data_IF_113523947330
#
_entry.id   IF_113523947330
#
_cell.length_a   1.000
_cell.length_b   1.000
_cell.length_c   1.000
_cell.angle_alpha   90.00
_cell.angle_beta   90.00
_cell.angle_gamma   90.00
#
_symmetry.space_group_name_H-M   'P 1'
#
loop_
_entity.id
_entity.type
_entity.pdbx_description
1 polymer ?
#
# COMPACT_ATOMS: atom_id res chain seq x y z
N UNK A 1 33.64 -22.83 2.61
CA UNK A 1 31.46 -22.65 2.42
C UNK A 1 31.14 -23.45 1.66
N UNK A 2 29.76 -23.72 1.50
CA UNK A 2 29.29 -23.64 0.13
C UNK A 2 28.71 -22.87 -0.78
N UNK A 3 28.85 -22.87 -1.93
CA UNK A 3 28.64 -21.59 -2.86
C UNK A 3 27.06 -21.31 -2.40
N UNK A 4 27.14 -19.79 -2.06
CA UNK A 4 25.52 -19.37 -1.84
C UNK A 4 24.96 -18.69 -3.25
N UNK A 5 23.79 -19.86 -3.53
CA UNK A 5 23.54 -19.45 -5.16
C UNK A 5 22.16 -18.32 -4.69
N UNK A 6 22.43 -17.18 -5.46
CA UNK A 6 21.26 -15.65 -5.64
C UNK A 6 20.41 -16.32 -6.62
N UNK A 7 19.85 -17.69 -6.73
CA UNK A 7 18.87 -18.18 -7.76
C UNK A 7 17.50 -18.93 -7.57
N UNK A 8 16.75 -18.87 -8.59
CA UNK A 8 15.05 -19.78 -8.23
C UNK A 8 15.45 -20.77 -8.76
N UNK A 9 14.32 -21.72 -8.50
CA UNK A 9 14.45 -22.76 -9.58
C UNK A 9 12.99 -22.65 -10.55
N UNK A 10 13.19 -22.18 -11.59
CA UNK A 10 12.44 -22.27 -12.82
C UNK A 10 11.03 -22.48 -12.20
N UNK A 11 11.06 -23.69 -12.12
CA UNK A 11 9.69 -24.95 -12.37
C UNK A 11 8.70 -24.68 -10.94
N UNK A 12 9.55 -24.40 -9.99
CA UNK A 12 8.62 -24.55 -8.40
C UNK A 12 8.36 -22.86 -8.86
N UNK A 13 9.41 -21.86 -9.13
CA UNK A 13 9.33 -20.65 -9.68
C UNK A 13 7.88 -20.29 -10.07
N UNK A 14 7.67 -20.75 -11.11
CA UNK A 14 6.73 -21.01 -11.93
C UNK A 14 4.93 -20.76 -11.28
N UNK A 15 5.60 -22.42 -11.39
CA UNK A 15 4.07 -22.90 -10.58
C UNK A 15 3.52 -22.66 -8.83
N UNK A 16 4.89 -21.74 -8.17
CA UNK A 16 4.08 -20.91 -6.90
C UNK A 16 3.93 -19.61 -7.55
N UNK A 17 3.79 -18.84 -8.97
CA UNK A 17 3.08 -17.97 -8.79
C UNK A 17 2.20 -18.01 -9.41
N UNK A 18 1.63 -19.58 -10.21
CA UNK A 18 0.31 -19.48 -10.38
C UNK A 18 -0.93 -19.25 -9.52
N UNK A 19 0.00 -20.23 -8.57
CA UNK A 19 -0.55 -20.62 -7.41
C UNK A 19 -0.86 -19.68 -6.31
N UNK A 20 -0.39 -18.58 -6.34
CA UNK A 20 -0.74 -17.38 -5.79
C UNK A 20 -1.46 -16.56 -6.42
N UNK A 21 -1.40 -16.37 -7.78
CA UNK A 21 -2.30 -16.11 -8.74
C UNK A 21 -3.73 -16.55 -8.18
N UNK A 22 -3.56 -17.90 -8.48
CA UNK A 22 -4.99 -18.65 -8.69
C UNK A 22 -5.81 -18.39 -7.22
N UNK A 23 -4.83 -18.72 -6.08
CA UNK A 23 -5.79 -18.48 -4.43
C UNK A 23 -5.94 -16.57 -4.46
N UNK A 24 -5.78 -15.74 -5.19
CA UNK A 24 -6.61 -14.67 -5.23
C UNK A 24 -5.62 -13.57 -5.28
N UNK A 25 -4.25 -13.67 -4.87
CA UNK A 25 -3.53 -12.62 -4.63
C UNK A 25 -3.16 -11.53 -6.43
N UNK A 26 -2.81 -10.30 -6.13
CA UNK A 26 -3.02 -9.47 -7.06
C UNK A 26 -1.96 -8.39 -6.81
N UNK A 27 -1.44 -8.73 -5.75
CA UNK A 27 0.15 -7.60 -5.19
C UNK A 27 1.34 -8.09 -6.37
N UNK A 28 1.29 -8.11 -7.34
CA UNK A 28 2.70 -8.81 -8.10
C UNK A 28 3.36 -8.54 -7.66
N UNK A 29 4.28 -7.11 -7.36
CA UNK A 29 5.17 -6.35 -6.64
C UNK A 29 6.01 -7.50 -5.65
N UNK A 30 4.38 -8.08 -4.51
CA UNK A 30 4.59 -8.48 -3.18
C UNK A 30 5.18 -10.16 -3.71
N UNK A 31 3.95 -10.65 -4.54
CA UNK A 31 4.56 -11.95 -5.07
C UNK A 31 5.95 -12.26 -5.56
N UNK A 32 6.01 -11.72 -6.73
CA UNK A 32 7.27 -12.09 -7.22
C UNK A 32 8.54 -11.41 -5.99
N UNK A 33 8.84 -10.66 -4.71
CA UNK A 33 9.08 -10.57 -4.21
C UNK A 33 9.64 -11.87 -3.32
N UNK A 34 8.48 -12.51 -3.08
CA UNK A 34 8.04 -13.51 -1.65
C UNK A 34 8.94 -14.73 -2.44
N UNK A 35 8.54 -14.69 -3.80
CA UNK A 35 9.10 -16.12 -4.62
C UNK A 35 10.16 -15.91 -4.64
N UNK A 36 10.99 -14.62 -5.09
CA UNK A 36 12.26 -15.13 -5.09
C UNK A 36 12.87 -15.07 -3.81
N UNK A 37 12.80 -14.57 -2.67
CA UNK A 37 12.91 -14.96 -1.84
C UNK A 37 13.16 -15.91 -0.88
N UNK A 38 11.83 -16.76 -1.30
CA UNK A 38 11.46 -17.91 -1.25
C UNK A 38 12.75 -19.00 -1.76
N UNK A 39 13.22 -18.97 -3.17
CA UNK A 39 13.68 -19.64 -3.74
C UNK A 39 14.84 -19.64 -3.18
N UNK A 40 15.59 -18.37 -2.97
CA UNK A 40 17.01 -18.88 -2.23
C UNK A 40 16.75 -19.16 -1.06
N UNK A 41 16.00 -18.66 -0.26
CA UNK A 41 15.78 -18.96 0.99
C UNK A 41 16.10 -20.43 1.29
N UNK A 42 15.75 -21.39 0.67
CA UNK A 42 15.72 -22.72 0.19
C UNK A 42 16.86 -23.17 0.73
N UNK A 43 18.28 -22.73 0.35
CA UNK A 43 19.11 -23.11 0.67
C UNK A 43 19.82 -22.46 1.93
N UNK A 44 19.32 -21.11 2.19
CA UNK A 44 20.02 -20.66 3.42
C UNK A 44 19.43 -21.13 4.47
N UNK A 45 18.44 -21.62 4.70
CA UNK A 45 17.93 -22.61 5.69
C UNK A 45 18.80 -23.87 5.86
N UNK A 46 18.83 -24.35 5.29
CA UNK A 46 20.04 -25.58 5.66
C UNK A 46 20.93 -24.95 6.14
N UNK A 47 21.58 -23.92 5.55
CA UNK A 47 22.99 -23.42 6.24
C UNK A 47 22.40 -22.89 8.09
N UNK A 48 21.20 -22.70 8.38
CA UNK A 48 20.81 -22.25 9.20
C UNK A 48 20.92 -23.44 10.43
N UNK A 49 20.08 -24.60 9.91
CA UNK A 49 20.17 -25.76 10.27
C UNK A 49 21.37 -26.41 10.58
N UNK A 50 22.54 -26.35 9.94
CA UNK A 50 23.87 -26.74 10.33
C UNK A 50 24.70 -25.78 11.10
N UNK A 51 23.81 -24.71 10.99
CA UNK A 51 24.97 -23.57 12.21
C UNK A 51 25.98 -22.77 11.49
N UNK A 52 26.30 -23.54 10.15
CA UNK A 52 27.48 -22.44 9.51
C UNK A 52 26.95 -20.95 9.28
N UNK A 53 25.23 -20.53 8.89
CA UNK A 53 24.97 -19.52 9.09
C UNK A 53 24.37 -19.43 10.42
N UNK A 54 24.16 -18.06 11.12
CA UNK A 54 24.22 -17.79 12.00
C UNK A 54 22.56 -17.30 12.16
N UNK A 55 22.25 -16.14 11.08
CA UNK A 55 21.19 -15.90 10.75
C UNK A 55 20.97 -15.07 9.26
N UNK A 56 20.03 -14.79 8.45
CA UNK A 56 19.88 -14.43 7.28
C UNK A 56 18.54 -13.38 7.23
N UNK A 57 18.80 -12.34 6.74
CA UNK A 57 17.57 -11.95 6.19
C UNK A 57 17.85 -10.88 4.60
N UNK A 58 16.21 -10.76 4.22
CA UNK A 58 16.58 -10.19 3.08
C UNK A 58 16.48 -8.43 3.06
N UNK A 59 17.26 -7.30 2.74
CA UNK A 59 16.51 -5.61 3.03
C UNK A 59 16.37 -5.55 1.15
N UNK A 60 14.94 -4.98 1.18
CA UNK A 60 14.50 -5.03 -0.10
C UNK A 60 14.97 -3.15 -0.42
N UNK A 61 15.06 -3.41 -1.83
CA UNK A 61 15.14 -1.97 -2.41
C UNK A 61 14.11 -1.46 -3.08
N UNK A 62 14.03 -0.85 -4.41
CA UNK A 62 12.88 -0.70 -5.51
C UNK A 62 12.68 -1.57 -6.38
N UNK A 63 11.32 -1.67 -6.61
CA UNK A 63 10.69 -2.37 -7.30
C UNK A 63 10.00 -1.82 -8.66
N UNK A 64 10.26 -1.96 -10.13
CA UNK A 64 9.28 -1.92 -11.05
C UNK A 64 7.75 -1.25 -10.76
N UNK A 65 7.13 -0.85 -11.11
CA UNK A 65 6.16 -0.41 -11.03
C UNK A 65 4.97 -0.64 -12.17
N UNK A 66 5.77 -1.45 -12.70
CA UNK A 66 4.55 -3.28 -13.51
C UNK A 66 3.92 -3.53 -12.17
N UNK A 67 2.47 -3.67 -12.60
CA UNK A 67 1.39 -4.02 -11.89
C UNK A 67 0.84 -5.24 -12.20
N UNK A 68 1.22 -5.71 -13.64
CA UNK A 68 0.13 -7.03 -14.39
C UNK A 68 1.54 -7.93 -15.36
N UNK A 69 1.78 -9.14 -14.80
CA UNK A 69 1.76 -10.01 -15.40
C UNK A 69 2.06 -10.30 -16.57
N UNK A 70 1.35 -9.75 -17.63
CA UNK A 70 1.27 -8.96 -19.34
C UNK A 70 2.00 -8.32 -19.68
N UNK A 71 2.18 -7.18 -18.73
CA UNK A 71 3.03 -5.61 -19.10
C UNK A 71 4.28 -6.23 -18.25
N UNK A 72 4.47 -7.20 -17.04
CA UNK A 72 5.62 -7.54 -16.95
C UNK A 72 6.73 -8.61 -18.03
N UNK A 73 5.83 -9.23 -18.88
CA UNK A 73 6.18 -9.80 -20.11
C UNK A 73 6.59 -9.66 -21.15
N UNK A 74 5.79 -8.02 -21.42
CA UNK A 74 5.88 -7.26 -22.62
C UNK A 74 7.06 -6.40 -22.51
N UNK A 75 7.51 -5.82 -21.03
CA UNK A 75 9.06 -5.49 -20.91
C UNK A 75 10.19 -6.01 -20.51
N UNK A 76 10.11 -7.49 -20.93
CA UNK A 76 10.95 -8.57 -21.05
C UNK A 76 11.35 -9.18 -19.72
N UNK A 77 10.77 -8.93 -18.43
CA UNK A 77 10.39 -9.50 -16.95
C UNK A 77 10.11 -8.15 -15.95
N UNK A 78 10.40 -8.45 -15.24
CA UNK A 78 10.26 -7.83 -13.67
C UNK A 78 11.29 -7.60 -13.06
N UNK A 79 11.88 -6.16 -12.42
CA UNK A 79 12.98 -5.61 -11.80
C UNK A 79 12.94 -5.74 -10.57
N UNK A 80 13.96 -5.72 -9.84
CA UNK A 80 14.22 -5.30 -8.86
C UNK A 80 15.60 -4.55 -8.73
N UNK A 81 15.81 -3.00 -7.63
CA UNK A 81 17.02 -2.40 -7.71
C UNK A 81 17.16 -2.81 -5.97
N UNK A 82 18.58 -3.19 -5.79
CA UNK A 82 19.45 -3.12 -4.56
C UNK A 82 18.84 -4.01 -3.72
N UNK A 83 18.48 -5.18 -3.94
CA UNK A 83 18.09 -6.23 -3.20
C UNK A 83 19.20 -6.85 -2.73
N UNK A 84 19.31 -6.80 -1.26
CA UNK A 84 20.24 -7.21 -0.75
C UNK A 84 20.10 -8.34 0.57
N UNK A 85 20.57 -9.71 0.32
CA UNK A 85 21.17 -10.59 1.35
C UNK A 85 21.92 -10.35 2.43
N UNK A 86 21.56 -10.19 3.72
CA UNK A 86 22.10 -10.11 4.88
C UNK A 86 22.32 -11.16 5.27
N UNK A 87 23.86 -11.87 5.45
CA UNK A 87 24.33 -13.42 6.04
C UNK A 87 24.95 -12.66 7.67
N UNK A 88 25.03 -13.40 8.77
CA UNK A 88 25.33 -13.47 9.95
C UNK A 88 25.85 -14.67 10.20
N UNK A 89 27.74 -14.63 9.85
CA UNK A 89 28.22 -16.18 9.58
C UNK A 89 28.63 -16.30 11.45
N UNK A 90 29.08 -17.23 11.65
CA UNK A 90 30.18 -17.27 13.24
C UNK A 90 31.45 -16.49 13.37
N UNK A 91 31.79 -16.03 14.52
CA UNK A 91 32.40 -15.49 14.35
C UNK A 91 34.06 -16.40 13.72
N UNK A 92 34.97 -15.07 13.18
CA UNK A 92 35.65 -15.84 12.52
C UNK A 92 35.63 -16.87 11.00
N UNK A 93 34.58 -17.02 10.78
CA UNK A 93 34.27 -17.03 9.19
C UNK A 93 34.44 -16.21 8.26
N UNK A 94 35.34 -16.85 7.39
CA UNK A 94 35.24 -16.05 6.26
C UNK A 94 34.75 -16.41 4.61
N UNK A 95 34.13 -15.20 4.18
CA UNK A 95 33.56 -15.36 2.55
C UNK A 95 33.97 -14.67 1.75
N UNK A 96 33.66 -14.70 0.85
CA UNK A 96 34.59 -13.75 -0.50
C UNK A 96 33.33 -13.39 -1.45
N UNK A 97 33.88 -12.87 -2.61
CA UNK A 97 32.76 -13.04 -3.29
C UNK A 97 32.46 -14.19 -4.50
N UNK A 98 33.19 -15.17 -4.28
CA UNK A 98 33.42 -16.08 -4.96
C UNK A 98 32.91 -17.17 -4.52
N UNK A 99 32.52 -17.25 -3.31
CA UNK A 99 31.16 -18.22 -2.37
C UNK A 99 30.22 -17.53 -2.57
N UNK A 100 30.03 -17.19 -3.98
CA UNK A 100 28.42 -16.14 -4.01
C UNK A 100 28.03 -16.79 -5.98
N UNK A 101 27.63 -17.50 -6.07
CA UNK A 101 27.26 -17.71 -7.49
C UNK A 101 26.70 -16.83 -8.36
N UNK A 102 26.88 -16.59 -9.42
CA UNK A 102 25.93 -15.98 -10.66
C UNK A 102 24.68 -16.76 -10.59
N UNK A 103 23.75 -15.85 -10.82
CA UNK A 103 22.52 -16.81 -11.10
C UNK A 103 22.67 -17.45 -12.26
N UNK A 104 21.89 -18.07 -12.90
CA UNK A 104 21.07 -18.56 -14.09
C UNK A 104 19.94 -18.42 -14.60
N UNK A 105 19.18 -18.21 -13.85
CA UNK A 105 17.64 -18.14 -14.12
C UNK A 105 17.09 -16.71 -13.88
N UNK A 106 17.36 -16.48 -12.82
CA UNK A 106 17.30 -14.55 -12.27
C UNK A 106 18.64 -13.50 -13.28
N UNK A 107 18.26 -13.00 -14.05
CA UNK A 107 19.20 -12.06 -14.60
C UNK A 107 20.07 -10.63 -13.92
N UNK A 108 20.89 -10.91 -14.02
CA UNK A 108 21.48 -9.12 -13.19
C UNK A 108 22.32 -8.99 -14.27
N UNK A 109 21.39 -7.52 -14.15
CA UNK A 109 21.83 -6.37 -15.18
C UNK A 109 22.74 -5.59 -14.41
N UNK A 110 24.14 -4.95 -15.22
CA UNK A 110 25.01 -4.51 -14.36
C UNK A 110 24.45 -2.81 -14.62
N UNK A 111 25.14 -1.99 -13.38
CA UNK A 111 24.80 -0.80 -13.30
C UNK A 111 26.68 -0.10 -13.60
N UNK A 112 26.48 0.59 -14.52
CA UNK A 112 27.73 1.30 -15.08
C UNK A 112 27.97 2.50 -14.12
N UNK A 113 28.68 2.74 -13.30
CA UNK A 113 29.52 4.04 -12.11
C UNK A 113 30.27 4.95 -12.86
N UNK A 114 30.50 4.68 -14.54
CA UNK A 114 31.41 5.30 -15.13
C UNK A 114 32.63 4.98 -15.33
N UNK A 115 34.07 5.42 -15.79
CA UNK A 115 35.25 4.93 -16.06
C UNK A 115 35.13 3.75 -16.37
N UNK A 116 34.11 2.90 -16.85
CA UNK A 116 34.47 1.39 -17.48
C UNK A 116 33.95 0.41 -15.98
N UNK A 117 33.43 0.78 -14.97
CA UNK A 117 33.05 0.11 -13.71
C UNK A 117 31.87 -0.23 -14.19
N UNK A 118 31.66 -1.48 -14.52
CA UNK A 118 30.34 -2.03 -14.80
C UNK A 118 30.34 -2.79 -13.10
N UNK A 119 28.87 -2.99 -12.55
CA UNK A 119 29.04 -4.03 -11.43
C UNK A 119 27.35 -4.89 -11.44
N UNK A 120 27.24 -6.21 -11.22
CA UNK A 120 25.95 -6.64 -11.28
C UNK A 120 25.40 -6.92 -9.42
N UNK A 121 26.67 -7.13 -8.76
CA UNK A 121 26.61 -7.32 -7.08
C UNK A 121 27.53 -6.61 -6.84
N UNK A 122 27.41 -6.32 -5.29
CA UNK A 122 27.90 -5.61 -4.41
C UNK A 122 28.50 -6.36 -3.05
N UNK A 123 29.77 -7.08 -2.98
CA UNK A 123 29.98 -7.27 -1.71
C UNK A 123 30.22 -6.50 -0.16
N UNK A 124 30.10 -6.77 0.57
CA UNK A 124 30.65 -5.98 2.05
C UNK A 124 30.86 -7.05 3.24
N UNK A 125 31.80 -6.56 3.83
CA UNK A 125 31.76 -7.82 5.10
C UNK A 125 32.21 -6.66 6.06
N UNK A 126 31.47 -6.94 7.69
CA UNK A 126 31.47 -5.75 8.72
C UNK A 126 31.78 -7.05 9.91
N UNK A 127 33.16 -7.39 10.75
CA UNK A 127 33.77 -8.34 11.53
C UNK A 127 32.29 -7.58 12.74
N UNK A 128 31.74 -8.36 13.64
CA UNK A 128 31.00 -7.75 14.85
C UNK A 128 31.55 -8.57 15.95
N UNK A 129 31.07 -8.03 16.99
CA UNK A 129 31.36 -8.94 18.67
C UNK A 129 31.06 -10.92 18.42
N UNK A 130 30.05 -10.88 18.05
CA UNK A 130 29.09 -11.93 18.38
C UNK A 130 29.05 -12.78 16.66
N UNK A 131 29.66 -12.35 15.59
CA UNK A 131 29.21 -12.46 14.60
C UNK A 131 30.27 -12.48 13.06
N UNK A 132 30.42 -12.66 11.93
CA UNK A 132 30.31 -11.96 10.64
C UNK A 132 29.47 -11.58 10.25
N UNK A 133 29.16 -10.50 9.95
CA UNK A 133 28.26 -9.68 9.00
C UNK A 133 28.27 -9.97 7.45
N UNK A 134 28.32 -10.14 6.55
CA UNK A 134 28.12 -10.17 5.00
C UNK A 134 26.73 -9.46 4.66
N UNK A 135 27.04 -8.83 3.62
CA UNK A 135 25.88 -7.99 2.73
C UNK A 135 26.63 -8.50 1.50
N UNK A 136 25.52 -8.96 0.58
CA UNK A 136 25.46 -9.47 -0.90
C UNK A 136 24.09 -8.37 -1.54
N UNK A 137 24.68 -7.60 -2.22
CA UNK A 137 23.49 -6.60 -2.88
C UNK A 137 23.47 -7.30 -4.34
N UNK A 138 22.44 -7.50 -4.57
CA UNK A 138 22.03 -7.48 -5.95
C UNK A 138 21.75 -6.13 -6.80
N UNK A 139 22.19 -5.59 -7.77
CA UNK A 139 22.08 -4.18 -7.95
C UNK A 139 21.39 -4.40 -8.32
N UNK A 140 20.66 -5.14 -9.77
CA UNK A 140 19.28 -4.78 -10.75
C UNK A 140 19.48 -5.92 -11.00
N UNK A 141 18.49 -6.95 -10.10
CA UNK A 141 18.05 -8.40 -10.30
C UNK A 141 16.86 -8.28 -11.45
N UNK A 142 16.59 -9.13 -12.17
CA UNK A 142 15.83 -9.38 -13.29
C UNK A 142 14.77 -10.39 -13.21
N UNK A 143 13.52 -10.88 -13.11
CA UNK A 143 12.76 -11.76 -13.42
C UNK A 143 12.55 -11.98 -14.72
N UNK A 144 13.17 -12.87 -15.78
CA UNK A 144 12.98 -12.44 -16.91
C UNK A 144 11.72 -13.13 -17.51
N UNK A 145 11.37 -12.43 -18.57
CA UNK A 145 9.80 -12.87 -19.28
C UNK A 145 9.76 -14.05 -19.30
N UNK A 146 11.03 -15.41 -19.67
CA UNK A 146 10.59 -16.20 -19.73
C UNK A 146 10.33 -17.16 -18.18
N UNK A 147 10.44 -16.55 -17.18
CA UNK A 147 9.80 -17.27 -15.92
C UNK A 147 8.78 -17.18 -15.70
N UNK A 148 8.19 -16.00 -16.48
CA UNK A 148 6.50 -15.21 -16.09
C UNK A 148 5.73 -16.28 -16.83
N UNK A 149 6.10 -16.56 -18.51
CA UNK A 149 5.34 -17.25 -19.11
C UNK A 149 4.85 -18.41 -18.74
N UNK A 150 3.31 -18.98 -18.80
CA UNK A 150 2.69 -20.21 -18.57
C UNK A 150 3.80 -21.00 -19.82
N UNK A 151 3.63 -22.65 -19.33
CA UNK A 151 4.28 -23.14 -20.45
C UNK A 151 2.87 -23.83 -21.46
N UNK A 152 3.65 -23.16 -22.82
CA UNK A 152 2.46 -23.17 -23.80
C UNK A 152 2.50 -24.83 -24.42
N UNK A 153 1.67 -25.39 -23.87
CA UNK A 153 1.37 -27.19 -24.53
C UNK A 153 -0.04 -27.38 -24.57
N UNK A 154 -1.08 -26.32 -24.61
CA UNK A 154 -2.16 -26.68 -24.47
C UNK A 154 -3.33 -24.70 -24.36
N UNK A 155 -4.33 -25.20 -24.82
CA UNK A 155 -5.06 -23.84 -25.47
C UNK A 155 -4.88 -23.16 -24.24
N UNK A 156 -4.30 -21.77 -24.22
CA UNK A 156 -4.58 -20.40 -23.48
C UNK A 156 -5.58 -20.46 -22.45
N UNK A 157 -6.50 -20.61 -21.24
CA UNK A 157 -7.38 -20.79 -21.33
C UNK A 157 -7.38 -19.34 -21.47
N UNK A 158 -8.38 -18.49 -22.16
CA UNK A 158 -8.50 -16.73 -22.12
C UNK A 158 -9.22 -16.71 -20.73
N UNK A 159 -8.39 -15.57 -20.34
CA UNK A 159 -8.02 -14.86 -18.98
C UNK A 159 -10.01 -14.35 -19.06
N UNK A 160 -10.92 -14.94 -18.09
CA UNK A 160 -12.12 -14.25 -17.77
C UNK A 160 -11.99 -12.99 -16.98
N UNK A 161 -10.87 -12.48 -16.47
CA UNK A 161 -10.60 -10.95 -15.78
C UNK A 161 -11.82 -10.98 -14.84
N UNK A 162 -11.86 -11.79 -14.05
CA UNK A 162 -12.82 -11.80 -12.67
C UNK A 162 -12.62 -10.79 -11.85
N UNK A 163 -13.39 -9.83 -11.43
CA UNK A 163 -13.41 -8.59 -10.40
C UNK A 163 -12.00 -8.72 -9.41
N UNK A 164 -11.62 -9.64 -9.07
CA UNK A 164 -11.06 -10.24 -8.06
C UNK A 164 -9.62 -9.54 -8.64
N UNK A 165 -9.27 -10.26 -10.14
CA UNK A 165 -7.97 -9.75 -10.27
C UNK A 165 -8.10 -8.00 -11.25
N UNK A 166 -8.74 -7.63 -10.91
CA UNK A 166 -9.00 -6.33 -11.08
C UNK A 166 -8.17 -5.44 -10.53
N UNK A 167 -7.13 -4.64 -10.45
CA UNK A 167 -6.22 -4.04 -9.84
C UNK A 167 -6.08 -2.43 -10.57
N UNK A 168 -6.19 -1.29 -9.63
CA UNK A 168 -5.75 -0.13 -10.05
C UNK A 168 -4.56 0.12 -10.80
N UNK A 169 -4.86 0.55 -12.47
CA UNK A 169 -3.46 0.96 -13.12
C UNK A 169 -3.15 2.16 -12.64
N UNK A 170 -1.47 2.31 -12.41
CA UNK A 170 -0.91 3.37 -11.64
C UNK A 170 -0.45 4.23 -13.21
N UNK A 171 -1.33 5.42 -12.59
CA UNK A 171 -1.04 6.62 -13.77
C UNK A 171 -0.47 7.81 -13.04
N UNK A 172 -0.03 8.93 -13.57
CA UNK A 172 0.24 10.19 -13.06
C UNK A 172 -0.09 10.75 -12.26
N UNK A 173 0.38 12.19 -11.79
CA UNK A 173 0.03 12.74 -10.86
C UNK A 173 -1.21 13.72 -11.92
N UNK A 174 -2.49 14.39 -11.47
CA UNK A 174 -3.46 15.12 -11.85
C UNK A 174 -4.29 14.52 -12.90
N UNK A 175 -3.82 13.10 -13.21
CA UNK A 175 -4.39 11.98 -14.26
C UNK A 175 -6.25 11.66 -13.18
N UNK A 176 -7.16 11.84 -14.11
CA UNK A 176 -8.38 11.42 -13.77
C UNK A 176 -8.63 9.83 -13.99
N UNK A 177 -8.13 9.84 -15.61
CA UNK A 177 -9.07 8.39 -16.07
C UNK A 177 -8.75 6.99 -15.33
N UNK A 178 -9.08 7.40 -14.16
CA UNK A 178 -8.62 5.78 -13.67
C UNK A 178 -8.80 4.73 -14.01
N UNK A 179 -8.20 3.60 -14.79
CA UNK A 179 -8.07 2.12 -15.02
C UNK A 179 -8.24 1.15 -13.79
N UNK A 180 -8.18 0.25 -14.32
CA UNK A 180 -8.40 -1.47 -13.78
C UNK A 180 -7.28 -2.27 -14.59
N UNK A 181 -6.99 -2.85 -14.19
CA UNK A 181 -6.05 -3.89 -15.15
C UNK A 181 -6.19 -4.78 -14.81
N UNK A 182 -6.57 -6.23 -15.68
CA UNK A 182 -6.74 -7.50 -14.81
C UNK A 182 -5.00 -7.64 -14.61
N UNK A 183 -5.07 -8.60 -13.44
CA UNK A 183 -3.38 -8.41 -12.94
C UNK A 183 -2.46 -9.57 -14.19
N UNK A 184 -3.39 -10.25 -14.84
CA UNK A 184 -3.19 -12.01 -14.81
C UNK A 184 -2.54 -11.25 -16.77
N UNK A 185 -3.36 -10.77 -17.53
CA UNK A 185 -3.50 -10.52 -19.07
C UNK A 185 -3.31 -9.12 -19.03
N UNK A 186 -3.43 -8.52 -17.84
CA UNK A 186 -3.18 -6.77 -18.79
C UNK A 186 -4.68 -5.87 -19.47
N UNK A 187 -5.23 -6.66 -19.90
CA UNK A 187 -6.89 -6.09 -19.89
C UNK A 187 -7.27 -4.87 -19.07
N UNK A 188 -7.26 -3.57 -19.54
CA UNK A 188 -7.67 -2.77 -18.69
C UNK A 188 -9.16 -2.15 -18.77
N UNK A 189 -10.17 -1.68 -17.99
CA UNK A 189 -11.36 -2.00 -17.86
C UNK A 189 -11.67 -0.41 -17.20
N UNK A 190 -12.68 0.51 -17.50
CA UNK A 190 -12.90 1.76 -16.70
C UNK A 190 -14.08 0.91 -15.84
N UNK A 191 -14.17 1.59 -14.77
CA UNK A 191 -15.78 1.30 -13.85
C UNK A 191 -16.61 2.23 -14.60
N UNK A 192 -18.17 1.39 -14.64
CA UNK A 192 -19.35 1.91 -15.76
C UNK A 192 -19.23 3.57 -15.23
N UNK A 193 -19.11 4.03 -13.87
CA UNK A 193 -19.27 5.02 -13.54
C UNK A 193 -18.41 5.96 -14.15
N UNK A 194 -17.36 5.84 -14.33
CA UNK A 194 -16.23 6.96 -15.30
C UNK A 194 -17.21 7.12 -17.12
N UNK A 195 -17.89 6.67 -17.07
CA UNK A 195 -18.27 6.61 -18.77
C UNK A 195 -18.82 7.82 -19.21
N UNK A 196 -19.74 8.48 -18.61
CA UNK A 196 -20.18 9.64 -18.82
C UNK A 196 -19.32 10.87 -18.70
N UNK A 197 -17.87 10.79 -17.47
CA UNK A 197 -17.15 11.67 -17.71
C UNK A 197 -15.81 11.65 -18.87
N UNK A 198 -15.76 10.18 -18.61
CA UNK A 198 -15.05 9.78 -20.17
C UNK A 198 -15.77 10.71 -21.57
N UNK A 199 -16.89 10.20 -22.11
CA UNK A 199 -18.01 10.62 -22.92
C UNK A 199 -18.07 12.08 -23.17
N UNK A 200 -18.32 12.81 -22.29
CA UNK A 200 -18.13 14.79 -21.92
C UNK A 200 -16.52 15.40 -22.53
N UNK A 201 -15.27 14.60 -22.05
CA UNK A 201 -13.77 14.60 -21.85
C UNK A 201 -12.97 14.50 -22.96
N UNK A 202 -13.44 13.54 -24.09
CA UNK A 202 -12.96 13.29 -24.96
C UNK A 202 -12.89 15.02 -26.08
N UNK A 203 -14.47 15.51 -26.35
CA UNK A 203 -13.59 16.72 -27.58
C UNK A 203 -12.76 17.27 -26.78
N UNK A 204 -12.93 17.29 -25.40
CA UNK A 204 -11.47 18.83 -24.63
C UNK A 204 -10.14 17.94 -25.32
N UNK A 205 -10.27 16.51 -24.95
CA UNK A 205 -9.18 16.08 -25.28
C UNK A 205 -8.48 16.33 -26.81
N UNK A 206 -9.01 15.85 -27.38
CA UNK A 206 -9.36 16.12 -28.79
C UNK A 206 -8.88 17.54 -29.33
N UNK A 207 -9.52 18.19 -28.88
CA UNK A 207 -9.25 19.76 -29.43
C UNK A 207 -7.71 20.28 -28.74
N UNK A 208 -7.37 19.51 -27.54
CA UNK A 208 -5.93 20.38 -26.87
C UNK A 208 -4.73 18.72 -27.40
N UNK A 209 -5.25 17.84 -27.88
CA UNK A 209 -4.39 17.22 -28.92
C UNK A 209 -3.18 17.77 -29.40
N UNK A 210 -3.35 18.81 -30.58
CA UNK A 210 -2.63 19.08 -31.25
C UNK A 210 -1.47 20.30 -30.52
N UNK A 211 -1.67 20.70 -29.26
CA UNK A 211 -1.06 21.63 -28.62
C UNK A 211 0.01 20.55 -27.61
N UNK A 212 0.08 19.20 -27.95
CA UNK A 212 0.99 18.43 -26.75
C UNK A 212 1.91 17.38 -27.39
N UNK A 213 2.81 17.33 -26.72
CA UNK A 213 3.87 16.23 -27.56
C UNK A 213 3.19 14.67 -27.29
N UNK A 214 3.71 13.56 -27.81
CA UNK A 214 2.86 12.36 -28.10
C UNK A 214 2.65 11.76 -26.79
N UNK A 215 3.68 12.37 -25.68
CA UNK A 215 3.49 11.60 -24.55
C UNK A 215 2.36 12.32 -23.24
N UNK A 216 2.03 13.73 -23.60
CA UNK A 216 0.97 14.49 -23.17
C UNK A 216 -0.13 13.84 -22.56
N UNK A 217 -0.73 14.40 -22.02
CA UNK A 217 -2.45 13.76 -21.49
C UNK A 217 -3.08 14.30 -22.13
N UNK A 218 -3.78 14.57 -23.22
CA UNK A 218 -4.74 14.04 -24.13
C UNK A 218 -4.05 12.90 -25.07
N UNK A 219 -2.88 13.01 -25.56
CA UNK A 219 -2.99 11.29 -26.10
C UNK A 219 -2.74 10.34 -25.23
N UNK A 220 -2.29 10.67 -24.38
CA UNK A 220 -2.89 9.37 -23.22
C UNK A 220 -4.05 8.79 -22.63
N UNK A 221 -4.47 10.06 -22.62
CA UNK A 221 -6.14 10.21 -22.29
C UNK A 221 -6.83 9.24 -23.46
N UNK A 222 -6.66 9.61 -24.51
CA UNK A 222 -7.39 9.16 -25.87
C UNK A 222 -6.80 8.16 -26.21
N UNK A 223 -5.38 7.19 -26.04
CA UNK A 223 -5.10 6.38 -25.95
C UNK A 223 -6.00 4.99 -25.05
N UNK A 224 -5.73 5.81 -23.58
CA UNK A 224 -6.10 5.16 -23.02
C UNK A 224 -7.98 4.81 -23.22
N UNK A 225 -8.83 5.82 -23.62
CA UNK A 225 -10.36 5.55 -23.56
C UNK A 225 -10.88 5.00 -24.94
N UNK A 226 -9.74 4.88 -25.91
CA UNK A 226 -10.25 4.57 -27.41
C UNK A 226 -10.18 3.05 -27.09
N UNK A 227 -11.40 2.39 -27.67
CA UNK A 227 -12.37 0.86 -27.41
C UNK A 227 -12.06 0.96 -26.14
N UNK A 228 -12.23 1.71 -25.20
CA UNK A 228 -12.45 1.58 -23.66
C UNK A 228 -13.47 0.49 -23.08
N UNK A 229 -13.29 -0.85 -22.28
CA UNK A 229 -13.66 -1.79 -21.89
C UNK A 229 -14.06 -1.09 -20.57
N UNK A 230 -15.50 -1.80 -20.42
CA UNK A 230 -15.81 -1.08 -19.24
C UNK A 230 -16.55 -2.36 -18.13
N UNK A 231 -16.77 -2.26 -17.27
CA UNK A 231 -17.64 -3.03 -15.87
C UNK A 231 -17.39 -2.55 -14.65
N UNK A 232 -19.47 -2.39 -14.47
CA UNK A 232 -19.70 -2.15 -13.24
C UNK A 232 -19.23 -2.66 -12.28
N UNK A 233 -18.96 -1.72 -10.89
CA UNK A 233 -18.31 -2.32 -9.38
C UNK A 233 -17.07 -2.66 -9.23
N UNK A 234 -16.01 -2.01 -10.31
CA UNK A 234 -14.78 -2.40 -10.13
C UNK A 234 -13.98 -1.02 -9.30
N UNK A 235 -14.31 0.29 -9.07
CA UNK A 235 -13.80 1.21 -8.82
C UNK A 235 -13.62 1.00 -7.19
N UNK A 236 -12.48 1.90 -6.25
CA UNK A 236 -12.73 2.20 -5.25
C UNK A 236 -14.15 2.43 -4.41
N UNK A 237 -14.87 3.76 -5.27
CA UNK A 237 -15.94 4.08 -5.06
C UNK A 237 -17.17 3.23 -4.79
N UNK A 238 -17.58 2.49 -5.95
CA UNK A 238 -18.49 1.78 -6.12
C UNK A 238 -18.04 0.43 -5.34
N UNK A 239 -17.24 -0.01 -5.22
CA UNK A 239 -16.68 -0.93 -4.31
C UNK A 239 -16.68 -1.17 -3.11
N UNK A 240 -16.73 0.06 -2.48
CA UNK A 240 -16.49 0.47 -1.43
C UNK A 240 -15.16 0.16 -0.72
N UNK A 241 -14.13 -0.46 -1.41
CA UNK A 241 -12.80 -0.51 -1.20
C UNK A 241 -12.43 0.50 -1.18
N UNK A 242 -10.77 1.17 -0.22
CA UNK A 242 -10.48 2.17 0.23
C UNK A 242 -9.51 2.44 -1.24
N UNK A 243 -9.17 3.98 -1.33
CA UNK A 243 -7.65 3.73 -2.52
C UNK A 243 -6.90 4.50 -2.07
N UNK A 244 -5.88 3.60 -2.02
CA UNK A 244 -4.40 4.06 -1.95
C UNK A 244 -3.29 4.69 -3.41
N UNK A 245 -4.42 4.80 -3.85
CA UNK A 245 -4.21 5.67 -4.98
C UNK A 245 -3.16 7.34 -4.99
N UNK A 246 -2.71 7.96 -5.80
CA UNK A 246 -1.44 9.22 -5.48
C UNK A 246 -2.04 10.22 -6.52
N UNK A 247 -3.27 10.70 -6.70
CA UNK A 247 -3.72 11.72 -7.60
C UNK A 247 -2.61 13.11 -7.51
N UNK A 248 -2.33 13.51 -6.72
CA UNK A 248 -1.61 14.73 -6.16
C UNK A 248 -0.96 14.43 -4.83
N UNK A 249 -0.16 14.63 -5.05
CA UNK A 249 1.56 15.22 -3.65
C UNK A 249 0.67 15.84 -2.46
N UNK A 250 1.06 15.19 -0.95
CA UNK A 250 0.08 15.67 -0.12
C UNK A 250 0.32 17.18 0.05
N UNK A 251 1.57 17.72 -0.31
CA UNK A 251 1.32 19.44 -0.11
C UNK A 251 0.23 20.14 -0.88
N UNK A 252 -0.19 19.76 -1.91
CA UNK A 252 -1.24 20.31 -2.86
C UNK A 252 -2.75 19.76 -2.90
N UNK A 253 -2.90 18.90 -1.89
CA UNK A 253 -4.27 18.48 -1.80
C UNK A 253 -4.35 18.26 -0.23
N UNK A 254 -6.06 17.86 -0.20
CA UNK A 254 -6.45 17.28 1.34
C UNK A 254 -6.20 15.73 1.31
N UNK A 255 -6.04 15.12 2.46
CA UNK A 255 -6.13 13.99 2.38
C UNK A 255 -7.12 12.96 1.11
N UNK A 256 -8.82 13.64 1.08
CA UNK A 256 -9.58 12.94 0.19
C UNK A 256 -8.70 13.56 -1.18
N UNK A 257 -8.51 14.19 -1.42
CA UNK A 257 -7.85 15.05 -2.84
C UNK A 257 -6.41 13.98 -3.31
N UNK A 258 -6.15 14.14 -2.43
CA UNK A 258 -4.48 13.34 -2.42
C UNK A 258 -5.43 11.62 -2.82
N UNK A 259 -5.54 10.87 -2.41
CA UNK A 259 -6.29 9.85 -2.65
C UNK A 259 -7.65 9.63 -3.36
N UNK A 260 -8.15 10.61 -3.95
CA UNK A 260 -9.86 10.23 -4.49
C UNK A 260 -9.73 11.64 -5.69
N UNK A 261 -8.69 12.08 -5.53
CA UNK A 261 -8.79 13.10 -6.54
C UNK A 261 -9.18 13.40 -8.00
N UNK A 262 -8.95 12.05 -8.67
CA UNK A 262 -9.38 11.44 -9.74
C UNK A 262 -11.01 11.05 -9.91
N UNK A 263 -11.31 10.50 -8.43
CA UNK A 263 -13.05 10.52 -8.58
C UNK A 263 -13.65 11.91 -8.69
N UNK A 264 -12.67 12.94 -7.45
CA UNK A 264 -13.58 14.40 -7.54
C UNK A 264 -13.93 15.22 -9.22
N UNK A 265 -12.18 14.74 -9.70
CA UNK A 265 -12.35 15.40 -11.16
C UNK A 265 -13.48 14.46 -11.95
N UNK A 266 -13.42 13.12 -12.12
CA UNK A 266 -14.61 12.59 -13.14
C UNK A 266 -15.98 13.04 -12.59
N UNK A 267 -16.24 13.32 -10.98
CA UNK A 267 -17.59 14.02 -10.44
C UNK A 267 -17.75 15.54 -11.30
N UNK A 268 -17.14 16.06 -11.10
CA UNK A 268 -16.88 17.56 -11.69
C UNK A 268 -17.41 17.46 -12.87
N UNK A 269 -16.71 16.54 -13.86
CA UNK A 269 -16.45 16.49 -15.26
C UNK A 269 -17.91 15.45 -15.21
N UNK A 270 -18.28 14.68 -14.94
CA UNK A 270 -19.62 13.89 -15.29
C UNK A 270 -21.18 15.07 -15.07
N UNK A 271 -20.89 15.67 -13.63
CA UNK A 271 -21.84 16.33 -13.65
C UNK A 271 -22.37 17.72 -13.72
N UNK A 272 -21.17 18.25 -14.05
CA UNK A 272 -21.03 19.76 -14.36
C UNK A 272 -20.62 21.03 -13.23
N UNK A 273 -20.26 20.38 -12.09
CA UNK A 273 -20.00 20.67 -11.01
C UNK A 273 -18.94 21.30 -10.52
N UNK A 274 -18.35 22.41 -9.30
CA UNK A 274 -17.07 22.71 -8.95
C UNK A 274 -16.53 21.91 -8.09
N UNK A 275 -14.91 21.86 -8.44
CA UNK A 275 -14.83 20.97 -7.79
C UNK A 275 -14.95 20.43 -6.12
N UNK A 276 -15.15 21.77 -5.58
CA UNK A 276 -15.69 21.73 -4.29
C UNK A 276 -16.92 21.13 -4.10
N UNK A 277 -18.04 20.74 -4.79
CA UNK A 277 -19.51 19.92 -4.89
C UNK A 277 -19.21 18.66 -4.84
N UNK A 278 -18.11 18.37 -5.87
CA UNK A 278 -17.48 17.23 -6.31
C UNK A 278 -16.72 16.50 -5.03
N UNK A 279 -16.19 16.99 -4.62
CA UNK A 279 -15.21 16.79 -3.05
C UNK A 279 -16.51 16.23 -2.07
N UNK A 280 -17.30 17.27 -1.59
CA UNK A 280 -18.64 17.05 -1.24
C UNK A 280 -19.30 15.95 -1.49
N UNK A 281 -19.49 15.06 -2.58
CA UNK A 281 -20.28 14.28 -3.21
C UNK A 281 -19.49 12.92 -2.65
N UNK A 282 -17.77 12.65 -2.98
CA UNK A 282 -16.80 12.05 -2.87
C UNK A 282 -16.80 11.66 -1.39
N UNK A 283 -17.06 12.62 -0.34
CA UNK A 283 -16.99 12.43 1.29
C UNK A 283 -18.06 11.60 1.57
N UNK A 284 -19.38 12.26 1.12
CA UNK A 284 -20.43 11.35 1.49
C UNK A 284 -20.44 9.92 0.79
N UNK A 285 -20.05 9.84 -0.63
CA UNK A 285 -19.75 8.24 -0.74
C UNK A 285 -18.78 7.60 0.29
N UNK A 286 -17.89 7.89 1.03
CA UNK A 286 -17.11 7.63 1.71
C UNK A 286 -17.46 8.23 3.28
N UNK A 287 -19.01 8.19 3.47
CA UNK A 287 -19.42 8.54 4.60
C UNK A 287 -18.54 9.72 5.63
N UNK A 288 -17.48 10.32 5.36
CA UNK A 288 -16.79 11.32 6.29
C UNK A 288 -17.91 12.78 5.89
N UNK A 289 -17.44 13.50 6.74
CA UNK A 289 -17.92 14.66 6.83
C UNK A 289 -17.42 15.49 5.77
N UNK A 290 -18.86 16.36 5.10
CA UNK A 290 -18.89 17.48 3.78
C UNK A 290 -17.99 18.80 4.53
N UNK A 291 -17.13 19.19 3.89
CA UNK A 291 -16.64 20.42 3.51
C UNK A 291 -17.22 21.55 4.16
N UNK A 292 -16.81 22.25 6.06
CA UNK A 292 -17.89 22.81 6.12
C UNK A 292 -18.71 22.58 6.88
N UNK A 293 -19.23 21.18 7.25
CA UNK A 293 -19.95 20.63 8.08
C UNK A 293 -19.38 20.13 9.54
N UNK A 294 -19.07 21.26 10.23
CA UNK A 294 -18.51 21.10 11.71
C UNK A 294 -19.35 20.61 13.31
N UNK A 295 -20.75 20.07 13.39
CA UNK A 295 -21.10 19.57 13.97
C UNK A 295 -20.11 18.45 14.37
N UNK A 296 -20.15 18.10 15.76
CA UNK A 296 -19.17 16.91 16.30
C UNK A 296 -20.43 15.58 17.54
N UNK A 297 -19.69 14.75 16.85
CA UNK A 297 -19.63 13.58 17.30
C UNK A 297 -19.37 12.21 17.24
N UNK A 298 -18.98 11.45 18.71
CA UNK A 298 -18.43 10.31 18.47
C UNK A 298 -18.27 8.95 17.09
N UNK A 299 -19.47 9.18 16.20
CA UNK A 299 -19.86 8.68 15.05
C UNK A 299 -18.88 9.27 13.84
N UNK A 300 -18.89 10.54 14.04
CA UNK A 300 -18.18 11.31 13.15
C UNK A 300 -16.34 11.13 13.13
N UNK A 301 -16.18 11.27 14.19
CA UNK A 301 -14.48 10.79 14.68
C UNK A 301 -14.54 9.45 14.07
N UNK A 302 -15.52 8.43 14.78
CA UNK A 302 -15.21 6.84 14.14
C UNK A 302 -15.38 6.58 12.51
N UNK A 303 -16.28 7.17 11.94
CA UNK A 303 -15.67 7.54 10.20
C UNK A 303 -14.75 7.90 9.50
N UNK A 304 -14.32 9.00 10.57
CA UNK A 304 -13.08 9.35 9.77
C UNK A 304 -11.81 8.80 10.27
N UNK A 305 -11.85 8.05 11.19
CA UNK A 305 -10.83 6.91 11.46
C UNK A 305 -10.31 5.86 10.75
N UNK A 306 -12.07 5.35 10.71
CA UNK A 306 -12.14 4.12 9.78
C UNK A 306 -11.78 4.39 8.12
N UNK A 307 -11.57 5.85 7.82
CA UNK A 307 -11.10 6.09 6.52
C UNK A 307 -9.81 6.50 6.51
N UNK A 308 -9.45 7.02 7.34
CA UNK A 308 -7.58 7.10 7.55
C UNK A 308 -6.90 5.83 7.57
N UNK A 309 -7.04 4.70 8.23
CA UNK A 309 -6.59 3.37 8.53
C UNK A 309 -7.17 2.42 8.12
N UNK A 310 -7.94 2.79 6.87
CA UNK A 310 -8.83 1.94 5.95
C UNK A 310 -7.95 0.49 5.95
N UNK A 311 -6.72 0.79 5.66
CA UNK A 311 -5.77 -0.91 5.57
C UNK A 311 -5.91 -1.52 7.22
N UNK A 312 -6.38 -1.10 8.03
CA UNK A 312 -6.17 -1.54 9.65
C UNK A 312 -7.66 -2.18 10.23
N UNK A 313 -7.55 -2.83 11.25
CA UNK A 313 -9.00 -2.95 11.92
C UNK A 313 -9.28 -1.58 12.91
N UNK A 314 -10.48 -1.37 12.72
CA UNK A 314 -10.39 -0.03 13.44
C UNK A 314 -12.47 -0.51 14.19
N UNK A 315 -11.73 -0.75 15.84
CA UNK A 315 -13.02 -1.85 16.31
C UNK A 315 -13.57 -0.30 17.07
N UNK A 316 -14.95 0.06 16.74
CA UNK A 316 -15.62 0.79 17.73
C UNK A 316 -16.44 0.07 18.70
N UNK A 317 -16.71 0.80 19.81
CA UNK A 317 -16.79 0.45 21.42
C UNK A 317 -16.39 -0.71 22.08
N UNK A 318 -14.87 -1.01 21.66
CA UNK A 318 -14.05 -1.84 22.10
C UNK A 318 -13.67 -2.16 23.57
N UNK A 319 -13.85 -3.45 24.08
CA UNK A 319 -13.79 -3.65 25.47
C UNK A 319 -13.18 -4.88 25.41
N UNK A 320 -11.39 -4.57 25.27
CA UNK A 320 -10.63 -5.74 25.56
C UNK A 320 -10.65 -6.58 27.51
N UNK A 321 -10.81 -7.52 27.34
CA UNK A 321 -10.33 -8.17 28.84
C UNK A 321 -9.81 -7.48 29.74
N UNK A 322 -8.53 -7.18 29.79
CA UNK A 322 -8.35 -6.38 30.51
C UNK A 322 -8.78 -4.60 30.83
N UNK A 323 -9.83 -4.04 30.45
CA UNK A 323 -10.32 -2.93 30.58
C UNK A 323 -11.78 -3.27 31.52
N UNK A 324 -11.93 -4.59 31.75
CA UNK A 324 -13.09 -4.75 32.97
C UNK A 324 -14.05 -4.44 32.37
N UNK A 325 -15.07 -3.34 32.40
CA UNK A 325 -16.41 -3.29 32.18
C UNK A 325 -16.61 -1.60 32.04
N UNK A 326 -15.42 -1.44 31.07
CA UNK A 326 -14.85 0.03 30.60
C UNK A 326 -14.99 -0.29 28.69
N UNK A 327 -15.09 0.80 28.08
CA UNK A 327 -15.05 0.38 26.84
C UNK A 327 -14.19 1.74 26.24
N UNK A 328 -13.71 1.55 25.06
CA UNK A 328 -12.73 2.69 24.55
C UNK A 328 -13.51 2.25 23.31
N UNK A 329 -14.08 3.93 22.91
CA UNK A 329 -14.74 4.30 21.87
C UNK A 329 -14.24 4.13 20.62
N UNK A 330 -13.06 4.03 19.95
CA UNK A 330 -12.45 3.65 18.92
C UNK A 330 -10.97 3.16 19.61
N UNK A 331 -10.59 1.53 18.93
CA UNK A 331 -9.66 0.83 19.22
C UNK A 331 -8.91 -0.10 17.47
N UNK A 332 -7.54 0.47 17.36
CA UNK A 332 -6.82 -0.06 16.64
C UNK A 332 -5.51 -0.77 17.28
N UNK A 333 -6.09 -2.04 17.06
CA UNK A 333 -5.46 -3.07 17.74
C UNK A 333 -4.03 -3.40 16.85
N UNK A 334 -3.81 -3.34 16.10
CA UNK A 334 -2.66 -3.46 15.08
C UNK A 334 -1.82 -2.25 15.80
N UNK A 335 -2.08 -1.22 15.67
CA UNK A 335 -1.20 0.36 15.93
C UNK A 335 -1.17 0.40 17.73
N UNK A 336 -1.66 -0.69 18.40
CA UNK A 336 -1.81 -0.63 19.72
C UNK A 336 -2.47 1.21 20.43
N UNK A 337 -3.83 1.47 19.39
CA UNK A 337 -3.70 3.06 19.73
C UNK A 337 -5.31 2.81 19.89
N UNK A 338 -5.83 3.40 21.23
CA UNK A 338 -7.24 3.88 21.20
C UNK A 338 -7.35 5.42 21.07
N UNK A 339 -8.60 5.77 20.82
CA UNK A 339 -9.32 6.88 20.84
C UNK A 339 -10.71 7.19 21.35
N UNK A 340 -10.86 8.44 22.03
CA UNK A 340 -11.84 8.58 22.96
C UNK A 340 -12.20 9.74 22.70
N UNK A 341 -14.08 10.33 22.44
CA UNK A 341 -14.47 11.19 22.22
C UNK A 341 -15.18 11.59 23.59
N UNK A 342 -14.17 12.95 24.04
CA UNK A 342 -14.43 13.18 25.26
C UNK A 342 -16.24 14.71 24.73
N UNK A 343 -17.15 14.23 25.20
CA UNK A 343 -17.98 15.30 24.90
C UNK A 343 -18.05 16.65 26.23
N UNK A 344 -19.26 17.43 26.55
CA UNK A 344 -19.04 18.50 27.23
C UNK A 344 -19.20 17.94 28.96
N UNK A 345 -19.87 16.68 29.12
CA UNK A 345 -19.67 16.21 30.34
C UNK A 345 -18.23 15.74 31.22
N UNK A 346 -17.35 15.63 30.60
CA UNK A 346 -16.15 15.39 30.85
C UNK A 346 -14.95 16.89 31.29
N UNK A 347 -15.65 18.16 31.10
CA UNK A 347 -15.22 19.16 31.18
C UNK A 347 -16.19 20.04 32.47
N UNK A 348 -17.55 19.97 32.30
CA UNK A 348 -18.70 20.77 32.67
C UNK A 348 -19.67 19.91 33.40
N UNK A 349 -19.81 20.22 35.04
CA UNK A 349 -21.14 19.92 35.34
C UNK A 349 -22.16 20.33 34.72
N UNK A 350 -22.86 18.73 34.42
CA UNK A 350 -24.24 18.75 33.39
C UNK A 350 -25.63 18.11 34.60
N UNK A 351 -26.13 18.95 34.71
CA UNK A 351 -27.19 18.04 35.60
C UNK A 351 -28.21 16.33 35.43
N UNK A 352 -28.32 16.56 33.89
CA UNK A 352 -28.33 15.43 33.68
C UNK A 352 -27.84 13.91 33.21
N UNK A 353 -26.19 14.33 33.53
CA UNK A 353 -25.07 13.60 34.24
C UNK A 353 -24.99 13.60 35.65
N UNK A 354 -25.86 13.92 36.58
CA UNK A 354 -25.45 14.10 37.66
C UNK A 354 -24.48 15.35 38.47
N UNK A 355 -24.59 16.32 37.57
CA UNK A 355 -23.96 17.76 37.98
C UNK A 355 -22.66 17.26 38.44
N UNK A 356 -22.09 17.71 39.17
CA UNK A 356 -20.76 18.56 39.87
C UNK A 356 -20.11 16.44 40.34
N UNK A 357 -21.36 15.63 40.91
CA UNK A 357 -20.83 14.48 41.60
C UNK A 357 -20.65 13.72 40.15
N UNK A 358 -21.37 13.52 39.08
CA UNK A 358 -21.56 12.96 38.15
C UNK A 358 -19.86 13.46 37.43
N UNK A 359 -19.48 14.72 37.29
CA UNK A 359 -18.06 15.26 36.87
C UNK A 359 -17.07 14.28 37.49
N UNK A 360 -17.13 14.35 38.76
CA UNK A 360 -15.84 14.10 39.60
C UNK A 360 -15.87 12.28 39.00
N UNK A 361 -17.05 11.09 39.55
CA UNK A 361 -16.94 10.34 38.82
C UNK A 361 -16.50 9.67 37.82
N UNK A 362 -16.69 10.64 36.42
CA UNK A 362 -16.29 10.49 34.96
C UNK A 362 -14.74 10.85 34.91
N UNK A 363 -14.23 11.62 35.75
CA UNK A 363 -13.04 11.62 35.78
C UNK A 363 -11.99 10.19 36.55
N UNK A 364 -12.64 10.06 37.44
CA UNK A 364 -12.20 8.82 38.31
C UNK A 364 -12.27 8.02 37.35
N UNK A 365 -12.99 7.21 36.70
CA UNK A 365 -12.86 6.40 35.29
C UNK A 365 -12.18 7.09 34.56
N UNK A 366 -12.01 8.05 33.52
CA UNK A 366 -10.97 8.25 32.83
C UNK A 366 -9.58 8.29 33.20
N UNK A 367 -9.64 8.47 34.76
CA UNK A 367 -8.02 8.00 35.29
C UNK A 367 -7.48 6.74 34.83
N UNK A 368 -8.73 5.85 35.58
CA UNK A 368 -8.98 4.27 35.87
C UNK A 368 -8.64 4.20 34.06
N UNK A 369 -8.94 4.60 32.99
CA UNK A 369 -9.07 4.12 31.66
C UNK A 369 -7.41 3.79 30.61
N UNK A 370 -7.31 5.37 31.52
CA UNK A 370 -5.90 5.79 31.32
C UNK A 370 -4.97 5.06 31.51
N UNK A 371 -4.90 4.90 33.11
CA UNK A 371 -3.93 4.00 33.35
C UNK A 371 -3.70 1.76 33.18
N UNK A 372 -4.66 1.77 33.05
CA UNK A 372 -4.79 0.61 32.18
C UNK A 372 -4.55 0.42 30.70
N UNK A 373 -4.78 1.11 30.08
CA UNK A 373 -4.10 1.30 28.82
C UNK A 373 -2.72 1.39 28.61
N UNK A 374 -1.62 2.49 29.96
CA UNK A 374 -0.86 2.82 29.59
C UNK A 374 0.10 1.21 30.27
N UNK A 375 -0.63 0.64 31.23
CA UNK A 375 -0.18 -0.88 31.58
C UNK A 375 -0.27 -1.62 30.96
N UNK A 376 -1.06 -2.03 29.37
CA UNK A 376 -1.56 -2.76 28.22
C UNK A 376 -0.24 -2.25 27.35
N UNK A 377 0.42 -0.73 27.52
CA UNK A 377 1.04 -0.27 26.16
C UNK A 377 0.38 -0.25 25.17
N UNK A 378 -1.22 0.48 24.98
CA UNK A 378 -1.59 1.00 24.79
C UNK A 378 -2.03 2.80 24.44
N UNK A 379 -1.72 3.61 23.22
CA UNK A 379 -1.71 4.78 23.28
C UNK A 379 -3.19 5.43 23.19
N UNK A 380 -3.51 5.61 24.47
CA UNK A 380 -4.66 6.70 24.60
C UNK A 380 -5.07 8.45 24.36
N UNK A 381 -5.63 8.30 22.52
CA UNK A 381 -5.81 9.60 22.26
C UNK A 381 -6.82 10.69 22.73
N UNK A 382 -6.80 11.74 23.26
CA UNK A 382 -8.29 12.29 23.44
C UNK A 382 -8.96 12.79 21.74
N UNK A 383 -10.34 13.35 21.76
CA UNK A 383 -11.20 14.46 20.88
C UNK A 383 -11.55 14.84 21.36
N UNK A 384 -11.82 16.36 21.64
CA UNK A 384 -12.47 17.51 22.64
C UNK A 384 -13.94 17.38 21.64
N UNK A 385 -14.94 17.85 22.62
CA UNK A 385 -16.11 18.80 22.10
C UNK A 385 -15.85 19.60 21.40
N UNK A 386 -14.75 20.05 21.11
CA UNK A 386 -14.62 21.99 20.98
C UNK A 386 -12.98 21.36 19.73
N UNK A 387 -12.99 20.16 19.20
CA UNK A 387 -12.01 19.97 18.29
C UNK A 387 -12.77 20.28 17.15
N UNK A 388 -12.32 21.03 15.73
CA UNK A 388 -12.29 21.11 14.74
C UNK A 388 -12.06 19.28 14.30
N UNK A 389 -12.62 18.62 13.79
CA UNK A 389 -12.64 17.58 12.71
C UNK A 389 -13.06 17.32 11.80
N UNK A 390 -11.64 17.43 10.97
CA UNK A 390 -11.74 17.52 9.51
C UNK A 390 -10.77 15.49 9.45
N UNK A 391 -10.86 15.39 8.14
CA UNK A 391 -9.80 14.64 8.00
C UNK A 391 -8.33 14.65 8.39
N UNK A 392 -8.35 15.66 7.95
CA UNK A 392 -6.80 16.79 7.82
C UNK A 392 -6.10 16.54 9.55
N UNK A 393 -7.22 17.10 10.16
CA UNK A 393 -6.81 17.98 11.40
C UNK A 393 -6.64 16.48 12.47
N UNK A 394 -7.63 15.50 12.43
CA UNK A 394 -7.60 14.30 12.57
C UNK A 394 -5.88 13.65 11.88
N UNK A 395 -5.69 13.55 11.21
CA UNK A 395 -4.34 12.89 10.28
C UNK A 395 -3.62 13.59 10.85
N UNK A 396 -3.57 15.31 11.18
CA UNK A 396 -2.14 15.59 11.70
C UNK A 396 -1.93 15.38 13.08
N UNK A 397 -3.26 15.33 13.85
CA UNK A 397 -3.17 15.01 15.88
C UNK A 397 -2.33 13.26 15.40
N UNK A 398 -2.89 12.59 14.77
CA UNK A 398 -2.70 11.59 14.99
C UNK A 398 -0.43 10.96 14.09
N UNK A 399 -0.62 12.09 13.11
CA UNK A 399 0.75 11.40 12.80
C UNK A 399 1.82 11.72 13.77
N UNK A 400 1.78 12.67 15.23
CA UNK A 400 2.55 12.49 16.25
C UNK A 400 2.56 11.69 17.06
N UNK A 401 1.46 10.62 16.98
CA UNK A 401 1.63 9.44 17.70
C UNK A 401 1.96 7.95 16.73
N UNK A 402 2.35 8.42 15.50
CA UNK A 402 2.29 6.79 14.51
C UNK A 402 4.25 7.05 14.24
N UNK A 403 4.32 5.58 14.55
CA UNK A 403 5.71 5.38 14.50
C UNK A 403 6.43 6.15 12.96
N UNK A 404 7.67 6.67 13.42
CA UNK A 404 8.24 7.46 11.54
C UNK A 404 8.15 6.35 10.85
N UNK A 405 8.50 5.41 10.74
CA UNK A 405 8.44 3.92 9.42
C UNK A 405 6.75 3.46 9.39
N UNK A 406 5.52 3.40 9.83
CA UNK A 406 4.53 3.45 9.58
C UNK A 406 4.03 4.21 7.73
N UNK A 407 4.51 4.32 7.38
CA UNK A 407 3.81 5.16 6.24
C UNK A 407 2.20 5.35 6.08
N UNK A 408 1.49 6.35 6.29
CA UNK A 408 -0.03 5.76 5.87
C UNK A 408 0.05 5.65 4.60
N UNK A 409 0.82 4.54 4.07
CA UNK A 409 0.28 3.72 2.62
C UNK A 409 -1.56 3.53 2.45
#
# INVERSE_FOLDING_TARGET
MSIIKLDVDPSEFRRQLYEELAAGKVELKIIMRDLVVRGISKQLDALVEDGTCLSYRFIEGYQSNIVTLQEAIDKGGFDFWYLTLQLDLKPGAEMTEDDVSHPEHLQLLSISYGIGIDRTLRFSHKKMKTRERYQIQMLHPVIPASLLMQNSSGSVKKCTCETRYLIPKPLGVWSWWQQFACVICGTAYFCECFRQAVDKYTPVALEAKPDYFDSGWPHEFLTATSNAKYRSNICHLCSGKPSNLFYCHPMYGSSIKVRYGSYIKKFSISDGIEERDAENKVREMLGVPKIGEGWLNETQLFKIISFIFSNHSVVREASPDWLGKQRLDIYIPELSIAIEYQGEQHFKPVEIFGGASGLKATRDRDKLKKNLCDANKVRLIYFRYDDELSVETVEKKLKRYMPKSADIN
#
